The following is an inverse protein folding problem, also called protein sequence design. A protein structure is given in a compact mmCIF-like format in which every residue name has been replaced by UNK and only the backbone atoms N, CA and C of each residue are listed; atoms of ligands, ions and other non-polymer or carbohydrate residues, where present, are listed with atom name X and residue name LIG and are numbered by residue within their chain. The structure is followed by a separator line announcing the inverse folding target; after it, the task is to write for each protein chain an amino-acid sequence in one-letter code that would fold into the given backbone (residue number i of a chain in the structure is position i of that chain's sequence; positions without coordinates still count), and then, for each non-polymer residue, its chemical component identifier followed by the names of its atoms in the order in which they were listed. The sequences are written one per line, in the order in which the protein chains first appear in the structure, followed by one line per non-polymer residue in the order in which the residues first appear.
data_IF_866267356967
#
_entry.id   IF_866267356967
#
_cell.length_a   1.000
_cell.length_b   1.000
_cell.length_c   1.000
_cell.angle_alpha   90.00
_cell.angle_beta   90.00
_cell.angle_gamma   90.00
#
_symmetry.space_group_name_H-M   'P 1'
#
loop_
_entity.id
_entity.type
_entity.pdbx_description
1 polymer ?
#
# COMPACT_ATOMS: atom_id res chain seq x y z
N UNK A 1 -30.75 42.27 6.31
CA UNK A 1 -29.35 42.05 5.30
C UNK A 1 -28.91 40.54 6.12
N UNK A 2 -28.80 40.26 4.93
CA UNK A 2 -28.57 38.25 5.03
C UNK A 2 -27.10 38.11 5.45
N UNK A 3 -26.91 37.29 6.11
CA UNK A 3 -25.85 37.13 6.88
C UNK A 3 -24.69 36.74 5.96
N UNK A 4 -23.86 37.30 5.94
CA UNK A 4 -22.45 37.06 4.97
C UNK A 4 -21.99 35.47 6.07
N UNK A 5 -22.21 34.46 5.51
CA UNK A 5 -21.65 32.96 5.83
C UNK A 5 -19.98 33.65 6.02
N UNK A 6 -19.57 33.17 7.48
CA UNK A 6 -18.15 33.45 8.16
C UNK A 6 -17.48 32.16 6.84
N UNK A 7 -16.83 33.01 6.01
CA UNK A 7 -15.73 31.99 5.56
C UNK A 7 -14.28 31.31 6.30
N UNK A 8 -14.67 29.93 6.20
CA UNK A 8 -13.44 29.82 7.15
C UNK A 8 -11.93 30.45 7.03
N UNK A 9 -11.28 30.58 7.85
CA UNK A 9 -10.00 31.17 7.83
C UNK A 9 -9.12 30.47 6.79
N UNK A 10 -8.26 30.86 6.20
CA UNK A 10 -7.38 30.36 4.91
C UNK A 10 -6.26 29.98 5.60
N UNK A 11 -6.14 29.02 6.01
CA UNK A 11 -5.23 27.93 6.36
C UNK A 11 -4.24 27.82 5.28
N UNK A 12 -3.12 27.91 5.58
CA UNK A 12 -1.93 27.05 4.93
C UNK A 12 -2.26 25.76 4.56
N UNK A 13 -2.34 25.56 3.40
CA UNK A 13 -2.47 23.71 2.87
C UNK A 13 -2.21 23.20 3.77
N UNK A 14 -2.72 22.00 4.39
CA UNK A 14 -2.14 21.17 4.74
C UNK A 14 -1.50 20.09 4.03
N UNK A 15 -0.16 19.80 4.24
CA UNK A 15 0.67 18.43 2.78
C UNK A 15 -0.25 17.10 3.53
N UNK A 16 -0.99 17.05 4.08
CA UNK A 16 -1.92 15.84 4.70
C UNK A 16 -3.24 15.83 3.65
N UNK A 17 -3.58 17.11 3.52
CA UNK A 17 -4.97 17.49 3.01
C UNK A 17 -4.74 16.71 0.80
N UNK A 18 -3.43 16.66 1.12
CA UNK A 18 -3.47 16.01 -0.52
C UNK A 18 -4.28 14.53 -0.68
N UNK A 19 -3.96 13.77 0.82
CA UNK A 19 -3.97 12.15 0.54
C UNK A 19 -6.09 11.74 0.76
N UNK A 20 -6.11 11.19 0.74
CA UNK A 20 -8.08 10.83 0.50
C UNK A 20 -8.29 10.64 2.29
N UNK A 21 -9.24 10.52 2.33
CA UNK A 21 -9.56 10.49 4.18
C UNK A 21 -9.86 8.95 4.33
N UNK A 22 -9.76 8.15 3.16
CA UNK A 22 -8.99 6.46 3.50
C UNK A 22 -7.51 6.19 3.93
N UNK A 23 -6.84 7.01 2.52
CA UNK A 23 -5.50 6.33 2.75
C UNK A 23 -4.61 7.36 4.31
N UNK A 24 -5.03 8.51 4.74
CA UNK A 24 -5.01 8.92 5.94
C UNK A 24 -5.57 7.92 7.13
N UNK A 25 -6.65 7.50 7.19
CA UNK A 25 -7.21 6.36 7.94
C UNK A 25 -6.11 5.45 7.65
N UNK A 26 -6.04 4.30 6.85
CA UNK A 26 -4.58 3.26 6.55
C UNK A 26 -3.54 3.78 7.05
N UNK A 27 -2.69 4.67 7.10
CA UNK A 27 -1.65 5.57 7.61
C UNK A 27 -2.01 5.60 9.12
N UNK A 28 -2.84 5.96 9.52
CA UNK A 28 -3.44 6.37 11.07
C UNK A 28 -3.40 5.22 11.76
N UNK A 29 -4.08 3.92 11.07
CA UNK A 29 -4.22 2.80 11.73
C UNK A 29 -3.16 1.81 11.89
N UNK A 30 -1.94 2.15 10.81
CA UNK A 30 -0.61 1.20 10.43
C UNK A 30 0.45 2.12 11.98
N UNK A 31 0.21 3.30 11.76
CA UNK A 31 0.93 4.07 12.92
C UNK A 31 0.29 3.36 13.99
N UNK A 32 -0.73 3.45 14.61
CA UNK A 32 -1.12 3.38 16.09
C UNK A 32 -0.77 2.03 16.25
N UNK A 33 -1.31 0.89 15.51
CA UNK A 33 -0.70 -0.35 15.80
C UNK A 33 0.86 -0.53 15.74
N UNK A 34 1.84 0.33 14.73
CA UNK A 34 3.57 0.46 15.52
C UNK A 34 3.04 1.16 16.99
N UNK A 35 2.57 2.31 17.56
CA UNK A 35 2.62 2.76 18.64
C UNK A 35 2.66 1.76 19.82
N UNK A 36 1.05 0.62 19.51
CA UNK A 36 0.62 -0.49 20.29
C UNK A 36 1.82 -1.75 20.44
N UNK A 37 2.08 -1.61 19.30
CA UNK A 37 3.05 -2.58 19.42
C UNK A 37 4.63 -1.98 20.13
N UNK A 38 5.23 -1.24 19.91
CA UNK A 38 6.42 -0.63 20.80
C UNK A 38 6.12 -0.71 22.48
N UNK A 39 4.80 -0.21 23.06
CA UNK A 39 3.90 -0.24 24.39
C UNK A 39 4.13 -1.78 24.81
N UNK A 40 3.40 -2.91 23.99
CA UNK A 40 3.68 -3.88 24.69
C UNK A 40 4.71 -4.59 24.47
N UNK A 41 5.65 -4.34 23.44
CA UNK A 41 6.98 -4.75 23.91
C UNK A 41 8.04 -3.89 24.54
N UNK A 42 7.60 -2.74 25.08
CA UNK A 42 8.90 -2.52 26.10
C UNK A 42 8.01 -2.78 27.54
N UNK A 43 6.66 -3.00 27.69
CA UNK A 43 6.07 -3.68 28.63
C UNK A 43 7.03 -5.24 28.89
N UNK A 44 7.02 -5.62 28.03
CA UNK A 44 7.31 -7.02 27.99
C UNK A 44 8.78 -7.39 28.27
N UNK A 45 9.50 -6.36 28.11
CA UNK A 45 10.97 -6.00 28.22
C UNK A 45 11.42 -6.11 29.92
N UNK A 46 10.04 -5.08 30.78
CA UNK A 46 10.38 -4.99 32.07
C UNK A 46 9.81 -5.83 32.51
N UNK A 47 9.24 -6.52 32.09
CA UNK A 47 8.36 -7.72 32.84
C UNK A 47 9.31 -9.39 32.85
N UNK A 48 10.41 -9.03 31.76
CA UNK A 48 11.28 -10.25 31.69
C UNK A 48 12.64 -9.68 32.64
N UNK A 49 12.94 -8.52 32.47
CA UNK A 49 13.77 -8.25 33.40
C UNK A 49 13.32 -8.28 34.85
N UNK A 50 12.43 -8.17 35.26
CA UNK A 50 12.02 -8.59 36.55
C UNK A 50 11.92 -9.90 36.99
N UNK A 51 11.26 -10.71 35.95
CA UNK A 51 10.97 -12.26 36.01
C UNK A 51 12.41 -12.35 36.39
N UNK A 52 13.31 -12.48 35.62
CA UNK A 52 14.98 -12.76 35.61
C UNK A 52 15.68 -12.39 36.75
N UNK A 53 15.27 -11.05 37.11
CA UNK A 53 15.71 -10.49 38.66
C UNK A 53 15.40 -11.22 39.75
N UNK A 54 13.78 -11.78 39.42
CA UNK A 54 13.68 -12.94 40.62
C UNK A 54 14.02 -14.08 40.57
N UNK A 55 14.29 -14.53 39.53
CA UNK A 55 14.50 -16.26 39.32
C UNK A 55 16.04 -15.84 39.73
N UNK A 56 17.07 -15.14 39.75
CA UNK A 56 17.99 -15.03 39.77
C UNK A 56 18.50 -14.68 41.13
N UNK A 57 17.55 -14.74 42.15
CA UNK A 57 17.73 -14.38 43.57
C UNK A 57 18.15 -12.64 44.12
N UNK A 58 18.37 -12.20 42.52
CA UNK A 58 19.23 -10.70 43.08
C UNK A 58 17.91 -9.44 43.32
N UNK A 59 16.20 -10.12 43.30
CA UNK A 59 15.42 -9.30 43.75
C UNK A 59 15.40 -8.78 45.56
N UNK A 60 16.17 -10.25 45.76
CA UNK A 60 16.15 -10.00 47.56
C UNK A 60 16.93 -9.08 47.93
N UNK A 61 18.13 -8.65 47.03
CA UNK A 61 19.58 -7.22 47.00
C UNK A 61 18.44 -6.13 47.10
N UNK A 62 17.50 -6.21 45.85
CA UNK A 62 16.68 -4.61 45.53
C UNK A 62 16.04 -4.39 47.04
N UNK A 63 15.37 -5.48 47.34
CA UNK A 63 14.43 -5.32 48.28
C UNK A 63 14.93 -4.63 49.55
N UNK A 64 16.49 -5.29 50.03
CA UNK A 64 17.31 -4.74 51.13
C UNK A 64 17.44 -3.29 50.67
N UNK A 65 17.53 -2.83 49.57
CA UNK A 65 17.45 -1.12 49.57
C UNK A 65 16.55 -0.58 49.93
N UNK A 66 15.45 -1.08 50.45
CA UNK A 66 14.44 -0.48 51.32
C UNK A 66 13.53 0.18 50.25
N UNK A 67 12.14 0.72 50.47
CA UNK A 67 11.15 0.82 49.61
C UNK A 67 10.87 1.94 48.70
N UNK A 68 12.02 3.43 49.20
CA UNK A 68 12.69 4.19 48.34
C UNK A 68 13.47 3.81 46.72
N UNK A 69 14.02 2.55 47.15
CA UNK A 69 14.84 1.84 45.46
C UNK A 69 13.32 1.36 44.92
N UNK A 70 12.48 0.34 45.38
CA UNK A 70 11.43 -0.16 44.70
C UNK A 70 10.93 0.79 44.20
N UNK A 71 10.49 2.04 44.86
CA UNK A 71 9.84 3.05 44.15
C UNK A 71 10.20 3.65 43.29
N UNK A 72 11.63 4.06 43.53
CA UNK A 72 12.48 4.79 41.62
C UNK A 72 12.64 3.70 41.00
N UNK A 73 12.51 2.93 40.79
CA UNK A 73 12.77 1.57 39.54
C UNK A 73 11.31 2.02 39.13
N UNK A 74 9.98 2.07 39.82
CA UNK A 74 8.82 1.96 39.53
C UNK A 74 8.70 3.01 38.95
N UNK A 75 8.63 4.22 39.43
CA UNK A 75 8.74 5.83 38.89
C UNK A 75 9.70 6.04 37.81
N UNK A 76 10.90 5.28 37.32
CA UNK A 76 11.90 5.25 36.04
C UNK A 76 10.83 4.82 35.17
N UNK A 77 10.52 3.74 35.39
CA UNK A 77 9.51 2.88 34.43
C UNK A 77 8.60 3.42 34.01
N UNK A 78 8.02 4.25 34.80
CA UNK A 78 6.71 5.06 34.50
C UNK A 78 6.76 6.37 33.94
N UNK A 79 7.95 7.20 33.99
CA UNK A 79 8.59 8.23 33.44
C UNK A 79 9.25 7.59 32.16
N UNK A 80 9.71 6.79 31.99
CA UNK A 80 10.46 6.05 30.45
C UNK A 80 9.24 5.88 29.90
N UNK A 81 7.95 5.40 29.94
CA UNK A 81 7.14 4.95 29.06
C UNK A 81 6.18 6.70 29.00
N UNK A 82 6.35 7.15 29.55
CA UNK A 82 5.61 8.94 29.42
C UNK A 82 6.35 9.58 28.14
N UNK A 83 7.64 9.83 28.74
CA UNK A 83 8.67 10.11 27.64
C UNK A 83 8.63 9.73 26.02
N UNK A 84 8.44 8.40 26.56
CA UNK A 84 8.16 7.57 25.15
C UNK A 84 6.53 7.90 24.28
N UNK A 85 5.58 7.92 25.25
CA UNK A 85 4.46 8.21 24.25
C UNK A 85 4.37 9.99 24.11
N UNK A 86 5.10 10.87 24.69
CA UNK A 86 5.38 12.22 24.45
C UNK A 86 6.20 12.38 22.88
N UNK A 87 7.33 11.04 22.98
CA UNK A 87 8.06 11.03 21.77
C UNK A 87 7.21 10.97 20.56
N UNK A 88 6.24 9.64 20.68
CA UNK A 88 5.65 9.19 19.42
C UNK A 88 4.25 10.25 18.94
N UNK A 89 3.44 10.99 20.23
CA UNK A 89 2.92 12.58 20.16
C UNK A 89 3.84 13.50 19.02
N UNK A 90 4.59 13.95 19.45
CA UNK A 90 5.68 15.23 18.61
C UNK A 90 6.03 14.45 17.23
N UNK A 91 6.06 13.02 16.94
CA UNK A 91 6.27 12.56 15.57
C UNK A 91 5.13 12.03 14.78
N UNK A 92 4.19 12.08 15.84
CA UNK A 92 2.94 11.67 15.00
C UNK A 92 2.74 12.42 13.34
N UNK A 93 2.66 13.45 13.18
CA UNK A 93 2.55 14.16 12.31
C UNK A 93 3.16 14.09 10.94
N UNK A 94 4.92 14.61 11.60
CA UNK A 94 5.86 13.93 10.44
C UNK A 94 5.98 12.48 10.14
N UNK A 95 5.74 11.96 10.76
CA UNK A 95 5.46 10.26 11.02
C UNK A 95 4.66 9.68 9.65
N UNK A 96 3.31 10.11 10.07
CA UNK A 96 1.90 9.84 9.02
C UNK A 96 2.21 10.08 7.60
N UNK A 97 3.01 11.89 8.13
CA UNK A 97 3.36 12.17 6.42
C UNK A 97 4.17 11.18 5.63
N UNK A 98 5.23 10.76 6.01
CA UNK A 98 6.59 10.03 5.77
C UNK A 98 5.35 8.65 5.51
N UNK A 99 4.65 7.88 6.03
CA UNK A 99 3.78 6.88 5.87
C UNK A 99 3.35 7.26 4.46
N UNK A 100 2.22 8.06 4.36
CA UNK A 100 1.26 8.38 2.81
C UNK A 100 2.42 8.54 2.31
N UNK A 101 3.25 9.22 2.56
CA UNK A 101 4.13 10.08 1.09
C UNK A 101 5.28 8.60 0.41
N UNK A 102 5.37 7.27 0.93
CA UNK A 102 5.83 6.15 1.15
C UNK A 102 5.05 4.99 0.30
N UNK A 103 3.39 5.24 1.36
CA UNK A 103 2.48 3.81 0.70
C UNK A 103 1.75 4.69 -0.43
N UNK A 104 1.87 6.01 -0.35
CA UNK A 104 0.56 6.33 -1.47
C UNK A 104 1.48 7.25 -2.49
N UNK A 105 1.72 6.45 -3.25
CA UNK A 105 2.68 7.10 -4.57
C UNK A 105 1.75 8.79 -5.07
N UNK A 106 2.53 9.85 -5.94
CA UNK A 106 2.23 10.89 -6.52
C UNK A 106 0.65 11.01 -6.56
N UNK A 107 -0.40 11.31 -5.86
CA UNK A 107 -1.18 11.19 -6.09
C UNK A 107 -1.55 12.82 -7.89
N UNK A 108 -1.10 13.31 -7.84
CA UNK A 108 -0.92 14.09 -9.03
C UNK A 108 -1.07 13.15 -10.22
N UNK A 109 -0.08 12.18 -10.01
CA UNK A 109 -0.09 10.74 -11.45
C UNK A 109 -1.50 10.11 -11.34
N UNK A 110 -1.51 9.75 -9.97
CA UNK A 110 -2.93 9.12 -10.01
C UNK A 110 -4.10 9.65 -10.58
N UNK A 111 -4.45 10.90 -10.50
CA UNK A 111 -5.57 11.44 -10.93
C UNK A 111 -5.47 11.25 -12.33
N UNK A 112 -4.79 11.04 -13.61
CA UNK A 112 -4.38 10.76 -15.02
C UNK A 112 -4.74 9.13 -15.19
N UNK A 113 -5.05 8.93 -13.77
CA UNK A 113 -5.93 6.72 -14.36
C UNK A 113 -6.58 6.84 -13.83
N UNK A 114 -7.68 7.68 -12.76
CA UNK A 114 -8.51 8.01 -11.84
C UNK A 114 -9.94 6.92 -12.76
N UNK A 115 -10.35 7.14 -13.91
CA UNK A 115 -11.37 6.83 -14.53
C UNK A 115 -11.41 5.35 -14.67
N UNK A 116 -10.32 4.78 -14.59
CA UNK A 116 -10.00 3.27 -14.61
C UNK A 116 -10.15 2.28 -13.69
N UNK A 117 -11.27 2.69 -12.47
CA UNK A 117 -11.64 1.98 -11.36
C UNK A 117 -11.97 0.59 -11.81
N UNK A 118 -12.64 -0.36 -12.68
CA UNK A 118 -12.56 -1.63 -13.01
C UNK A 118 -11.74 -2.25 -13.71
N UNK A 119 -10.55 -1.46 -14.55
CA UNK A 119 -9.42 -1.73 -14.85
C UNK A 119 -8.27 -2.21 -13.09
N UNK A 120 -8.35 -1.20 -12.62
CA UNK A 120 -7.65 -1.38 -11.09
C UNK A 120 -8.21 -2.37 -9.87
N UNK A 121 -9.61 -2.83 -10.40
CA UNK A 121 -9.77 -3.98 -9.46
C UNK A 121 -9.79 -5.29 -10.09
N UNK A 122 -9.76 -4.96 -11.77
CA UNK A 122 -9.22 -6.43 -12.38
C UNK A 122 -7.84 -6.70 -12.00
N UNK A 123 -7.06 -5.79 -12.16
CA UNK A 123 -6.15 -5.94 -11.57
C UNK A 123 -5.09 -6.30 -10.21
N UNK A 124 -6.54 -5.76 -9.38
CA UNK A 124 -6.89 -5.84 -8.04
C UNK A 124 -6.40 -7.59 -7.73
N UNK A 125 -8.02 -8.15 -8.20
CA UNK A 125 -8.06 -9.45 -8.30
C UNK A 125 -7.22 -10.37 -8.65
N UNK A 126 -6.69 -10.12 -9.43
CA UNK A 126 -5.46 -10.71 -10.65
C UNK A 126 -4.19 -10.75 -10.00
N UNK A 127 -4.03 -10.01 -9.14
CA UNK A 127 -2.31 -9.86 -8.19
C UNK A 127 -3.03 -10.68 -6.55
N UNK A 128 -3.82 -10.77 -6.15
CA UNK A 128 -4.62 -11.87 -4.91
C UNK A 128 -4.33 -12.85 -5.88
N UNK A 129 -5.36 -12.94 -6.77
CA UNK A 129 -4.92 -14.62 -7.15
C UNK A 129 -3.19 -14.87 -7.36
N UNK A 130 -2.18 -14.24 -7.98
CA UNK A 130 -0.87 -14.58 -7.52
C UNK A 130 -0.25 -14.83 -6.87
N UNK A 131 -0.67 -13.82 -5.51
CA UNK A 131 -0.21 -13.79 -4.52
C UNK A 131 -0.62 -15.21 -3.66
N UNK A 132 -2.02 -15.63 -3.71
CA UNK A 132 -2.34 -16.74 -3.25
C UNK A 132 -2.10 -17.99 -3.46
N UNK A 133 -1.68 -17.84 -5.04
CA UNK A 133 -0.74 -18.81 -5.43
C UNK A 133 0.61 -19.22 -4.98
N UNK A 134 1.34 -18.14 -4.96
CA UNK A 134 2.80 -17.73 -4.34
C UNK A 134 3.24 -18.07 -2.90
N UNK A 135 1.90 -18.01 -2.23
CA UNK A 135 2.22 -18.28 -0.71
C UNK A 135 1.65 -20.08 -0.65
N UNK A 136 0.81 -20.26 -1.29
CA UNK A 136 0.69 -21.73 -1.16
C UNK A 136 2.19 -22.50 -1.64
N UNK A 137 2.16 -22.25 -2.77
CA UNK A 137 3.31 -23.02 -3.39
C UNK A 137 4.47 -22.59 -2.56
N UNK A 138 5.16 -21.45 -2.01
CA UNK A 138 6.01 -21.36 -0.74
C UNK A 138 5.54 -22.48 0.37
N UNK A 139 4.50 -22.46 1.14
CA UNK A 139 3.79 -23.66 1.36
C UNK A 139 4.11 -25.10 1.51
N UNK A 140 4.10 -25.71 0.30
CA UNK A 140 4.18 -26.90 -0.30
C UNK A 140 5.73 -27.00 -0.52
N UNK A 141 6.27 -25.95 -1.08
CA UNK A 141 8.08 -26.38 -1.03
C UNK A 141 8.51 -26.31 0.02
N UNK A 142 8.27 -26.13 1.33
CA UNK A 142 8.40 -25.78 2.28
C UNK A 142 8.95 -27.36 2.76
N UNK A 143 10.07 -27.92 3.35
CA UNK A 143 10.46 -29.38 4.11
C UNK A 143 10.23 -29.71 4.96
N UNK A 144 9.47 -30.57 5.36
CA UNK A 144 9.05 -31.48 6.60
C UNK A 144 9.81 -30.82 7.87
N UNK A 145 11.24 -30.48 7.58
CA UNK A 145 12.25 -30.23 8.66
C UNK A 145 11.56 -28.79 9.13
N UNK A 146 11.21 -28.08 8.16
CA UNK A 146 10.73 -26.66 8.61
C UNK A 146 9.61 -26.54 9.21
N UNK A 147 8.17 -27.23 9.23
CA UNK A 147 7.09 -27.66 10.01
C UNK A 147 7.51 -28.45 11.68
N UNK A 148 8.72 -29.35 11.27
CA UNK A 148 9.22 -29.73 12.60
C UNK A 148 10.17 -28.67 13.67
N UNK A 149 10.58 -27.68 12.71
CA UNK A 149 11.12 -26.66 13.60
C UNK A 149 10.22 -25.85 13.71
N UNK A 150 9.45 -24.89 13.61
CA UNK A 150 8.31 -24.03 13.86
C UNK A 150 7.43 -25.21 15.22
N UNK A 151 7.05 -26.74 15.37
CA UNK A 151 6.56 -26.92 16.43
C UNK A 151 7.10 -26.99 17.20
N UNK A 152 8.71 -27.24 17.37
CA UNK A 152 9.53 -27.83 18.35
C UNK A 152 9.87 -25.82 19.13
N UNK A 153 10.28 -25.26 17.90
CA UNK A 153 10.04 -23.73 18.77
C UNK A 153 9.01 -23.41 19.90
N UNK A 154 8.00 -23.72 18.85
CA UNK A 154 6.39 -23.45 19.95
C UNK A 154 6.54 -24.07 20.98
N UNK A 155 6.60 -25.54 21.29
CA UNK A 155 6.84 -26.04 22.09
C UNK A 155 7.90 -25.86 23.64
N UNK A 156 9.06 -25.63 22.81
CA UNK A 156 9.64 -24.76 23.62
C UNK A 156 9.26 -23.12 23.81
N UNK A 157 9.01 -22.40 23.37
CA UNK A 157 8.34 -21.19 23.93
C UNK A 157 6.94 -21.23 25.36
N UNK A 158 6.58 -22.31 24.95
CA UNK A 158 4.89 -22.99 25.71
C UNK A 158 6.31 -23.07 26.94
N UNK A 159 6.43 -24.39 27.49
CA UNK A 159 7.45 -24.60 28.69
C UNK A 159 8.35 -24.02 29.00
N UNK A 160 9.38 -23.06 28.29
CA UNK A 160 9.78 -22.08 29.00
C UNK A 160 9.54 -20.84 29.77
N UNK A 161 8.89 -20.39 28.75
CA UNK A 161 8.52 -18.76 28.94
C UNK A 161 8.01 -18.67 30.12
N UNK A 162 8.63 -17.14 30.55
CA UNK A 162 7.80 -16.81 31.80
C UNK A 162 6.98 -15.72 31.22
N UNK A 163 6.20 -14.84 31.92
CA UNK A 163 4.72 -13.89 32.02
C UNK A 163 5.58 -13.32 31.44
N UNK A 164 6.71 -12.19 31.65
CA UNK A 164 6.99 -11.69 30.81
C UNK A 164 7.79 -11.38 29.42
N UNK A 165 8.12 -12.49 29.16
CA UNK A 165 8.56 -13.54 27.82
C UNK A 165 7.62 -13.95 26.44
N UNK A 166 6.57 -14.23 27.66
CA UNK A 166 5.31 -14.10 26.71
C UNK A 166 4.60 -12.65 26.11
N UNK A 167 4.61 -12.02 27.30
CA UNK A 167 4.11 -10.56 26.59
C UNK A 167 5.11 -9.76 25.65
N UNK A 168 6.53 -9.91 25.92
CA UNK A 168 7.33 -9.24 24.88
C UNK A 168 7.05 -10.35 23.42
N UNK A 169 7.23 -11.66 23.41
CA UNK A 169 6.81 -12.33 22.20
C UNK A 169 5.75 -11.75 21.63
N UNK A 170 4.26 -11.60 22.06
CA UNK A 170 3.06 -11.02 21.72
C UNK A 170 3.32 -9.60 21.46
N UNK A 171 4.17 -8.76 22.02
CA UNK A 171 4.78 -7.14 20.68
C UNK A 171 5.43 -7.52 19.73
N UNK A 172 6.75 -8.79 19.64
CA UNK A 172 7.32 -9.07 18.67
C UNK A 172 5.81 -9.58 17.51
N UNK A 173 5.29 -10.36 17.78
CA UNK A 173 4.56 -10.79 16.59
C UNK A 173 3.39 -9.75 16.34
N UNK A 174 3.15 -8.85 17.26
CA UNK A 174 2.06 -7.41 16.66
C UNK A 174 3.00 -6.61 15.58
N UNK A 175 4.23 -6.57 16.08
CA UNK A 175 5.29 -5.86 15.12
C UNK A 175 5.60 -6.25 13.62
N UNK A 176 5.60 -7.80 13.79
CA UNK A 176 5.81 -8.45 12.28
C UNK A 176 4.53 -8.49 11.59
N UNK A 177 3.60 -8.53 12.08
CA UNK A 177 2.56 -8.62 11.45
C UNK A 177 1.86 -7.18 11.01
N UNK A 178 2.18 -6.36 11.51
CA UNK A 178 1.89 -5.06 11.12
C UNK A 178 3.39 -4.51 10.02
N UNK A 179 4.44 -4.89 10.02
CA UNK A 179 5.26 -4.53 9.23
C UNK A 179 5.11 -5.81 7.53
N UNK A 180 4.38 -6.93 8.01
CA UNK A 180 3.60 -7.61 6.59
C UNK A 180 2.73 -6.85 6.06
N UNK A 181 1.85 -6.55 6.83
CA UNK A 181 0.82 -5.62 6.42
C UNK A 181 1.08 -4.60 5.60
N UNK A 182 2.17 -3.53 5.88
CA UNK A 182 2.87 -2.13 5.54
C UNK A 182 3.03 -2.37 4.10
N UNK A 183 4.27 -3.74 4.12
CA UNK A 183 4.76 -4.46 2.97
C UNK A 183 4.38 -4.51 2.02
N UNK A 184 3.02 -5.51 2.21
CA UNK A 184 1.93 -5.92 1.61
C UNK A 184 1.11 -4.63 0.63
N UNK A 185 0.88 -3.10 1.44
CA UNK A 185 0.57 -2.55 1.05
C UNK A 185 1.06 -1.39 0.12
N UNK A 186 2.53 -1.23 0.51
CA UNK A 186 3.91 -0.95 -0.30
C UNK A 186 3.79 -1.34 -1.61
N UNK A 187 3.76 -3.04 -1.89
CA UNK A 187 4.20 -3.53 -2.82
C UNK A 187 2.85 -3.08 -3.67
N UNK A 188 1.86 -3.39 -2.85
CA UNK A 188 0.11 -3.34 -3.43
C UNK A 188 0.25 -1.91 -4.45
N UNK A 189 0.13 -0.97 -3.91
CA UNK A 189 0.21 0.32 -5.09
C UNK A 189 1.21 0.66 -5.49
N UNK A 190 2.46 0.18 -5.62
CA UNK A 190 3.61 0.16 -6.00
C UNK A 190 3.41 -0.69 -7.45
N UNK A 191 2.97 -1.70 -7.46
CA UNK A 191 2.42 -3.16 -8.42
C UNK A 191 1.57 -2.33 -9.39
N UNK A 192 0.58 -2.32 -8.88
CA UNK A 192 -0.83 -1.91 -9.47
C UNK A 192 -0.62 -0.41 -9.98
N UNK A 193 0.30 0.43 -9.88
CA UNK A 193 0.51 1.88 -10.20
C UNK A 193 1.61 1.16 -11.58
N UNK A 194 2.42 0.16 -11.23
CA UNK A 194 3.54 -0.14 -12.54
C UNK A 194 2.66 -0.91 -13.81
N UNK A 195 1.71 -1.36 -13.06
CA UNK A 195 0.50 -1.92 -14.39
C UNK A 195 0.08 -0.90 -15.01
N UNK A 196 -0.74 -0.32 -14.41
CA UNK A 196 -1.75 0.79 -15.02
C UNK A 196 -0.60 1.89 -15.81
N UNK A 197 0.70 1.54 -15.54
CA UNK A 197 1.78 3.10 -16.53
C UNK A 197 1.71 2.08 -17.38
N UNK A 198 1.74 1.02 -17.66
CA UNK A 198 1.87 0.01 -18.80
C UNK A 198 1.32 0.44 -20.01
N UNK A 199 -0.06 -0.16 -18.99
CA UNK A 199 -1.44 -0.25 -20.01
C UNK A 199 -1.78 1.17 -20.70
N UNK A 200 -1.68 2.32 -20.00
CA UNK A 200 -1.66 3.53 -20.45
C UNK A 200 -0.74 3.61 -21.49
N UNK A 201 0.67 3.31 -21.64
CA UNK A 201 1.32 3.55 -22.40
C UNK A 201 0.69 2.83 -23.88
N UNK A 202 0.42 1.37 -23.75
CA UNK A 202 0.03 0.68 -24.79
C UNK A 202 -1.10 1.52 -24.94
N UNK A 203 -1.72 2.14 -24.73
CA UNK A 203 -3.11 2.53 -24.98
C UNK A 203 -2.82 4.18 -25.98
N UNK A 204 -1.93 4.79 -25.09
CA UNK A 204 -1.57 6.00 -26.01
C UNK A 204 -0.84 5.89 -27.13
N UNK A 205 -0.04 4.81 -27.27
CA UNK A 205 0.75 3.95 -28.85
C UNK A 205 -0.65 3.77 -29.62
N UNK A 206 -1.10 2.85 -29.19
CA UNK A 206 -2.21 3.04 -30.19
C UNK A 206 -3.00 4.03 -30.54
N UNK A 207 -3.52 4.88 -29.84
CA UNK A 207 -3.73 6.45 -30.26
C UNK A 207 -2.86 7.16 -31.35
N UNK A 208 -2.28 7.26 -30.65
CA UNK A 208 -0.49 7.53 -31.66
C UNK A 208 -0.87 7.25 -33.25
N UNK A 209 -0.81 5.89 -32.99
CA UNK A 209 -0.74 5.23 -34.52
C UNK A 209 -2.31 5.34 -35.07
N UNK A 210 -3.23 5.37 -34.37
CA UNK A 210 -4.73 5.58 -35.57
C UNK A 210 -4.30 7.02 -35.73
N UNK A 211 -3.76 7.80 -35.00
CA UNK A 211 -3.71 9.26 -35.65
C UNK A 211 -2.84 9.24 -36.87
N UNK A 212 -1.53 8.98 -36.69
CA UNK A 212 -0.85 8.41 -37.95
C UNK A 212 -1.33 8.21 -39.20
N UNK A 213 -2.02 6.93 -38.97
CA UNK A 213 -2.74 6.21 -40.07
C UNK A 213 -3.78 6.92 -40.67
N UNK A 214 -4.62 8.06 -39.59
CA UNK A 214 -5.33 8.98 -40.26
C UNK A 214 -4.88 10.18 -40.87
N UNK A 215 -3.48 10.80 -40.14
CA UNK A 215 -2.82 11.67 -41.45
C UNK A 215 -2.19 10.93 -42.63
N UNK A 216 -2.02 9.95 -43.05
CA UNK A 216 -1.45 9.53 -43.90
C UNK A 216 -2.67 9.19 -44.79
N UNK A 217 -3.86 8.97 -44.33
CA UNK A 217 -4.96 8.65 -45.05
C UNK A 217 -5.26 10.29 -45.74
N UNK A 218 -5.01 11.36 -44.99
CA UNK A 218 -5.55 12.64 -45.72
C UNK A 218 -4.21 12.79 -46.57
N UNK A 219 -3.47 12.21 -46.47
CA UNK A 219 -2.17 12.51 -47.79
C UNK A 219 -2.21 11.67 -48.72
N UNK A 220 -2.81 10.34 -48.82
CA UNK A 220 -2.80 9.57 -49.62
C UNK A 220 -3.59 9.84 -50.75
N UNK A 221 -3.61 8.94 -51.89
CA UNK A 221 -4.12 9.53 -53.27
C UNK A 221 -5.78 8.61 -53.32
N UNK A 222 -6.03 8.93 -54.27
CA UNK A 222 -7.32 8.18 -53.99
C UNK A 222 -7.49 6.70 -54.40
N UNK A 223 -6.31 5.97 -55.20
CA UNK A 223 -6.59 5.02 -55.63
C UNK A 223 -5.53 3.88 -54.65
N UNK A 224 -5.21 4.39 -53.39
CA UNK A 224 -4.60 3.93 -51.91
C UNK A 224 -5.97 3.83 -51.56
N UNK A 225 -6.98 4.91 -51.32
CA UNK A 225 -7.84 4.70 -50.53
C UNK A 225 -8.85 4.12 -50.96
N UNK A 226 -8.90 3.51 -51.94
CA UNK A 226 -9.89 2.61 -52.82
C UNK A 226 -9.34 1.14 -52.41
N UNK A 227 -8.07 1.07 -52.80
CA UNK A 227 -7.68 -0.21 -52.73
C UNK A 227 -7.39 -0.74 -51.03
N UNK A 228 -7.69 0.47 -50.07
CA UNK A 228 -7.50 0.34 -48.89
C UNK A 228 -8.44 -0.21 -47.93
N UNK A 229 -9.92 0.39 -48.83
CA UNK A 229 -11.22 0.13 -48.80
C UNK A 229 -11.73 -1.17 -49.19
N UNK A 230 -11.52 -1.48 -50.00
CA UNK A 230 -11.56 -3.01 -50.41
C UNK A 230 -11.09 -4.03 -49.62
N UNK A 231 -9.62 -3.38 -49.13
CA UNK A 231 -9.06 -4.29 -48.12
C UNK A 231 -9.52 -4.85 -46.70
N UNK A 232 -10.13 -3.37 -46.35
CA UNK A 232 -11.31 -3.69 -45.11
C UNK A 232 -12.10 -4.33 -45.32
N UNK A 233 -12.83 -4.04 -45.71
CA UNK A 233 -14.16 -3.74 -45.90
C UNK A 233 -14.72 -5.03 -47.17
N UNK A 234 -13.76 -5.81 -47.88
CA UNK A 234 -14.33 -6.68 -48.53
C UNK A 234 -14.93 -6.17 -49.93
N UNK A 235 -15.61 -4.90 -50.09
CA UNK A 235 -16.33 -4.73 -50.73
C UNK A 235 -15.63 -3.84 -52.10
N UNK A 236 -15.92 -3.31 -53.18
CA UNK A 236 -15.53 -2.49 -54.02
C UNK A 236 -15.94 -1.40 -53.87
N UNK A 237 -15.03 -0.60 -53.84
CA UNK A 237 -15.55 0.95 -53.66
C UNK A 237 -16.29 1.54 -54.72
N UNK A 238 -16.20 1.45 -55.87
CA UNK A 238 -16.86 2.17 -56.95
C UNK A 238 -17.79 0.72 -57.71
N UNK A 239 -18.84 0.94 -57.75
CA UNK A 239 -19.51 0.48 -58.41
C UNK A 239 -20.57 1.11 -59.65
N UNK A 240 -20.41 0.62 -61.19
CA UNK A 240 -20.69 1.31 -62.18
C UNK A 240 -20.01 2.76 -62.39
N UNK A 241 -18.82 2.84 -62.07
CA UNK A 241 -18.14 3.92 -62.35
C UNK A 241 -18.33 4.92 -61.57
N UNK A 242 -19.55 4.90 -60.05
CA UNK A 242 -19.97 5.80 -58.84
C UNK A 242 -19.31 5.14 -57.88
N UNK A 243 -18.73 6.17 -56.91
CA UNK A 243 -19.17 5.59 -55.41
C UNK A 243 -19.64 5.06 -55.14
N UNK A 244 -19.64 4.17 -54.62
CA UNK A 244 -20.33 3.48 -53.15
C UNK A 244 -20.62 4.15 -52.27
N UNK A 245 -22.03 4.72 -51.47
CA UNK A 245 -22.61 4.91 -50.43
C UNK A 245 -21.61 4.73 -49.27
N UNK A 246 -21.75 3.15 -49.11
CA UNK A 246 -20.86 2.95 -47.76
C UNK A 246 -18.70 3.73 -47.64
N UNK A 247 -18.55 3.74 -49.27
CA UNK A 247 -17.17 3.76 -49.38
C UNK A 247 -16.87 5.46 -48.99
N UNK A 248 -18.19 6.46 -49.98
CA UNK A 248 -18.28 7.75 -49.83
C UNK A 248 -18.30 8.02 -47.46
N UNK A 249 -19.43 6.83 -46.64
CA UNK A 249 -19.44 7.08 -45.81
C UNK A 249 -17.95 6.64 -44.69
N UNK A 250 -16.96 5.88 -45.37
CA UNK A 250 -16.12 5.55 -45.09
C UNK A 250 -15.35 6.64 -45.13
N UNK A 251 -14.91 7.17 -46.40
CA UNK A 251 -13.97 8.38 -46.56
C UNK A 251 -14.25 9.09 -45.69
N UNK A 252 -15.47 9.75 -44.97
CA UNK A 252 -16.03 11.01 -44.49
C UNK A 252 -15.11 10.33 -43.14
N UNK A 253 -15.71 9.38 -42.46
CA UNK A 253 -15.02 9.11 -41.22
C UNK A 253 -13.64 8.46 -40.86
N UNK A 254 -12.95 8.37 -42.08
CA UNK A 254 -11.48 8.50 -42.12
C UNK A 254 -11.31 9.79 -41.69
N UNK A 255 -11.10 10.81 -42.76
CA UNK A 255 -10.72 11.97 -43.29
C UNK A 255 -11.10 12.90 -42.79
N UNK A 256 -12.55 13.08 -41.65
CA UNK A 256 -12.92 14.21 -41.16
C UNK A 256 -12.52 14.09 -39.86
#
# INVERSE_FOLDING_TARGET
MPRKGRKAPTRAADPLDQYSTWDLRIAKTIYYSIILASAITILGVWLTIIGWLIESGKWAVIESWGLGAIALIIVGIIVLHLFLLVLFYVLFRGGILKLCQRLFKDRVLAKKYEDYTTLRLLIAVTLVGVYLFLITLALVILPSFFWSLVADLWFFVITTFNAGEWVLLIGIIIFIIVILVYLGFVIWNHGVFAVLKRVKRIEEEYEVEEEIKREELKGADEETLKKLYTKQTGKKAIYRGKETKGYKSWKSSMIS
#
